data_IF_551974111389
#
_entry.id   IF_551974111389
#
_cell.length_a   1.000
_cell.length_b   1.000
_cell.length_c   1.000
_cell.angle_alpha   90.00
_cell.angle_beta   90.00
_cell.angle_gamma   90.00
#
_symmetry.space_group_name_H-M   'P 1'
#
loop_
_entity.id
_entity.type
_entity.pdbx_description
1 polymer ?
#
# COMPACT_ATOMS: atom_id res chain seq x y z
N UNK A 1 6.16 -1.86 -51.38
CA UNK A 1 7.51 0.27 -50.60
C UNK A 1 6.69 1.30 -51.85
N UNK A 2 5.91 1.83 -51.05
CA UNK A 2 5.90 3.34 -51.44
C UNK A 2 6.97 3.73 -51.45
N UNK A 3 7.64 4.53 -53.06
CA UNK A 3 8.65 5.34 -52.77
C UNK A 3 8.29 6.54 -52.58
N UNK A 4 7.65 6.66 -51.64
CA UNK A 4 8.32 8.47 -51.34
C UNK A 4 9.16 9.14 -51.62
N UNK A 5 8.76 10.38 -51.73
CA UNK A 5 10.21 10.98 -51.82
C UNK A 5 10.81 11.44 -50.42
N UNK A 6 10.13 11.27 -49.65
CA UNK A 6 11.08 10.69 -48.24
C UNK A 6 11.54 9.50 -48.27
N UNK A 7 10.80 8.72 -48.34
CA UNK A 7 11.77 6.93 -48.19
C UNK A 7 13.30 6.95 -49.31
N UNK A 8 13.07 7.97 -50.37
CA UNK A 8 14.08 7.90 -51.10
C UNK A 8 15.05 8.79 -50.43
N UNK A 9 15.32 10.05 -49.87
CA UNK A 9 16.24 11.19 -49.53
C UNK A 9 16.23 10.24 -48.03
N UNK A 10 15.74 9.62 -47.19
CA UNK A 10 16.24 8.79 -45.97
C UNK A 10 17.26 7.45 -46.75
N UNK A 11 16.79 6.44 -47.32
CA UNK A 11 17.57 5.46 -48.22
C UNK A 11 18.74 6.32 -48.65
N UNK A 12 18.62 6.81 -49.73
CA UNK A 12 20.25 7.91 -50.06
C UNK A 12 21.15 8.53 -48.81
N UNK A 13 20.68 8.69 -47.73
CA UNK A 13 21.08 9.61 -46.55
C UNK A 13 21.74 7.97 -45.80
N UNK A 14 21.92 6.95 -46.00
CA UNK A 14 21.79 5.89 -45.23
C UNK A 14 22.59 4.90 -46.30
N UNK A 15 22.63 5.44 -47.69
CA UNK A 15 23.75 4.81 -48.73
C UNK A 15 25.04 5.77 -49.07
N UNK A 16 24.70 7.01 -48.23
CA UNK A 16 26.18 7.62 -48.66
C UNK A 16 26.92 8.21 -47.34
N UNK A 17 27.41 6.91 -46.99
CA UNK A 17 28.96 6.76 -46.38
C UNK A 17 29.01 7.37 -45.30
N UNK A 18 30.09 7.29 -44.13
CA UNK A 18 30.40 7.41 -42.91
C UNK A 18 30.43 9.02 -42.44
N UNK A 19 30.06 9.98 -43.14
CA UNK A 19 29.87 11.56 -42.49
C UNK A 19 28.58 11.80 -42.40
N UNK A 20 27.77 11.17 -42.50
CA UNK A 20 25.71 11.51 -42.28
C UNK A 20 26.14 11.04 -41.01
N UNK A 21 25.22 12.44 -40.30
CA UNK A 21 24.83 12.51 -39.00
C UNK A 21 23.40 12.13 -38.93
N UNK A 22 22.79 11.34 -38.06
CA UNK A 22 20.93 11.33 -37.78
C UNK A 22 21.21 11.51 -36.29
N UNK A 23 20.03 12.42 -36.37
CA UNK A 23 19.86 13.09 -34.97
C UNK A 23 18.36 12.44 -34.86
N UNK A 24 17.68 11.28 -34.02
CA UNK A 24 15.65 11.16 -34.50
C UNK A 24 16.00 11.96 -32.67
N UNK A 25 14.24 12.73 -33.06
CA UNK A 25 13.89 13.60 -31.96
C UNK A 25 12.56 12.79 -31.79
N UNK A 26 12.24 12.44 -30.28
CA UNK A 26 10.99 11.63 -29.94
C UNK A 26 10.09 12.63 -29.09
N UNK A 27 8.88 12.88 -29.67
CA UNK A 27 7.90 13.94 -28.92
C UNK A 27 7.35 13.03 -28.23
N UNK A 28 6.78 13.47 -26.93
CA UNK A 28 5.82 12.42 -26.09
C UNK A 28 4.69 13.62 -26.08
N UNK A 29 3.19 12.75 -25.86
CA UNK A 29 2.45 13.66 -25.75
C UNK A 29 1.49 13.99 -24.24
N UNK A 30 1.42 14.75 -23.35
CA UNK A 30 1.06 15.20 -22.55
C UNK A 30 -0.30 14.66 -22.14
N UNK A 31 -1.11 14.46 -22.85
CA UNK A 31 -2.38 13.31 -22.92
C UNK A 31 -2.31 11.92 -22.25
N UNK A 32 -2.58 11.66 -21.56
CA UNK A 32 -3.11 10.54 -20.83
C UNK A 32 -3.12 8.76 -21.55
N UNK A 33 -4.36 9.51 -22.55
CA UNK A 33 -4.74 8.51 -23.87
C UNK A 33 -4.30 8.77 -24.90
N UNK A 34 -2.97 9.15 -25.02
CA UNK A 34 -2.08 8.97 -26.09
C UNK A 34 -0.69 7.96 -25.76
N UNK A 35 -0.74 7.61 -24.47
CA UNK A 35 0.21 6.49 -24.08
C UNK A 35 1.01 5.49 -24.82
N UNK A 36 -0.20 4.99 -25.73
CA UNK A 36 0.14 3.54 -26.15
C UNK A 36 1.34 4.20 -28.04
N UNK A 37 0.44 5.90 -28.09
CA UNK A 37 1.36 6.20 -29.20
C UNK A 37 2.72 6.89 -29.16
N UNK A 38 2.69 7.29 -27.79
CA UNK A 38 3.96 7.96 -27.56
C UNK A 38 4.62 6.39 -26.73
N UNK A 39 4.37 5.73 -26.91
CA UNK A 39 5.36 4.63 -26.13
C UNK A 39 5.70 4.13 -27.49
N UNK A 40 5.03 3.65 -28.65
CA UNK A 40 5.48 3.56 -29.96
C UNK A 40 6.43 4.20 -30.62
N UNK A 41 6.40 5.73 -30.17
CA UNK A 41 7.15 6.67 -31.28
C UNK A 41 8.53 6.41 -30.22
N UNK A 42 8.60 6.32 -28.89
CA UNK A 42 9.64 6.11 -28.27
C UNK A 42 10.68 4.70 -28.87
N UNK A 43 9.77 3.80 -28.43
CA UNK A 43 10.40 2.26 -29.23
C UNK A 43 11.32 2.28 -30.70
N UNK A 44 10.43 3.16 -31.70
CA UNK A 44 11.15 3.42 -33.01
C UNK A 44 12.31 4.28 -33.00
N UNK A 45 12.18 5.10 -32.37
CA UNK A 45 13.66 6.25 -31.73
C UNK A 45 14.65 5.24 -31.21
N UNK A 46 14.39 4.77 -30.30
CA UNK A 46 15.37 3.59 -29.76
C UNK A 46 15.77 2.66 -30.93
N UNK A 47 15.16 2.18 -31.59
CA UNK A 47 15.38 1.55 -32.51
C UNK A 47 16.18 2.15 -33.72
N UNK A 48 15.96 3.28 -34.04
CA UNK A 48 17.12 3.82 -35.22
C UNK A 48 18.01 4.19 -34.60
N UNK A 49 18.06 4.35 -32.96
CA UNK A 49 19.09 4.87 -32.52
C UNK A 49 20.38 3.84 -32.14
N UNK A 50 19.94 2.23 -33.07
CA UNK A 50 20.56 1.37 -32.72
C UNK A 50 20.54 0.32 -31.17
N UNK A 51 19.96 1.14 -30.70
CA UNK A 51 19.80 0.57 -28.73
C UNK A 51 18.68 -0.61 -29.05
N UNK A 52 18.83 -1.28 -28.31
CA UNK A 52 18.19 -2.81 -28.57
C UNK A 52 17.89 -4.02 -27.22
N UNK A 53 18.16 -3.07 -25.99
CA UNK A 53 18.05 -4.06 -24.75
C UNK A 53 17.18 -2.83 -24.14
N UNK A 54 16.34 -1.67 -24.14
CA UNK A 54 15.95 -0.85 -23.57
C UNK A 54 14.81 -1.39 -22.34
N UNK A 55 14.28 -1.51 -21.30
CA UNK A 55 13.66 -2.07 -20.51
C UNK A 55 12.22 -1.14 -20.12
N UNK A 56 10.98 -1.52 -21.11
CA UNK A 56 9.99 -0.47 -20.40
C UNK A 56 9.57 -0.89 -18.78
N UNK A 57 9.62 -0.20 -17.58
CA UNK A 57 8.61 -0.21 -16.50
C UNK A 57 7.25 0.12 -16.88
N UNK A 58 6.48 -0.11 -16.38
CA UNK A 58 5.12 0.13 -15.66
C UNK A 58 5.25 0.18 -14.60
N UNK A 59 5.11 1.49 -13.99
CA UNK A 59 4.50 1.65 -12.29
C UNK A 59 3.13 2.77 -12.31
N UNK A 60 2.53 2.19 -11.53
CA UNK A 60 1.44 2.18 -10.80
C UNK A 60 1.39 3.59 -10.12
N UNK A 61 0.52 4.84 -10.02
CA UNK A 61 0.28 5.71 -8.73
C UNK A 61 -0.07 5.09 -7.90
N UNK A 62 -0.91 4.09 -8.09
CA UNK A 62 -1.64 3.64 -6.72
C UNK A 62 -0.72 2.81 -6.20
N UNK A 63 0.69 2.39 -5.95
CA UNK A 63 1.60 1.82 -5.39
C UNK A 63 2.27 2.45 -4.83
N UNK A 64 2.49 3.47 -5.38
CA UNK A 64 3.32 4.85 -4.58
C UNK A 64 2.65 5.33 -3.46
N UNK A 65 1.17 4.97 -2.93
CA UNK A 65 0.39 5.48 -2.35
C UNK A 65 0.71 5.05 -0.68
N UNK A 66 0.86 5.34 0.70
CA UNK A 66 1.24 5.08 1.67
C UNK A 66 0.05 3.90 1.67
N UNK A 67 0.60 2.42 1.77
CA UNK A 67 -0.55 1.46 2.56
C UNK A 67 -1.66 2.14 3.67
N UNK A 68 -2.24 2.63 3.64
CA UNK A 68 -3.38 2.60 5.01
C UNK A 68 -3.26 1.36 5.65
N UNK A 69 -2.68 1.44 6.66
CA UNK A 69 -2.39 0.21 7.69
C UNK A 69 -3.95 0.05 8.16
N UNK A 70 -4.04 -1.26 7.55
CA UNK A 70 -5.68 -1.54 7.92
C UNK A 70 -5.87 -2.11 9.85
N UNK A 71 -6.84 -1.50 10.09
CA UNK A 71 -6.71 -1.85 11.20
C UNK A 71 -6.96 -3.44 11.98
N UNK A 72 -6.31 -4.03 12.68
CA UNK A 72 -6.56 -5.58 12.53
C UNK A 72 -7.48 -5.91 14.24
N UNK A 73 -8.65 -7.07 13.91
CA UNK A 73 -9.48 -7.23 14.44
C UNK A 73 -8.71 -7.63 15.85
N UNK A 74 -9.56 -7.06 16.94
CA UNK A 74 -8.58 -7.80 18.28
C UNK A 74 -8.17 -9.14 18.86
N UNK A 75 -8.89 -10.01 18.21
CA UNK A 75 -8.65 -11.41 18.01
C UNK A 75 -7.74 -11.66 17.49
N UNK A 76 -6.99 -10.86 16.51
CA UNK A 76 -5.82 -11.29 15.63
C UNK A 76 -4.40 -10.13 16.52
N UNK A 77 -4.60 -9.96 17.67
CA UNK A 77 -3.37 -8.90 17.87
C UNK A 77 -2.62 -9.97 18.66
N UNK A 78 -1.49 -10.02 18.44
CA UNK A 78 -0.31 -9.93 19.62
C UNK A 78 -0.44 -9.91 20.36
N UNK A 79 0.32 -10.57 21.91
CA UNK A 79 0.27 -9.89 22.87
C UNK A 79 1.12 -8.85 23.16
N UNK A 80 2.41 -7.96 22.46
CA UNK A 80 2.42 -6.82 22.72
C UNK A 80 1.55 -5.73 22.06
N UNK A 81 0.62 -5.88 21.40
CA UNK A 81 -0.19 -5.30 20.65
C UNK A 81 -1.66 -5.20 22.12
N UNK A 82 -2.13 -5.65 22.24
CA UNK A 82 -2.41 -6.10 23.44
C UNK A 82 -2.27 -5.41 24.75
N UNK A 83 -1.03 -5.09 25.29
CA UNK A 83 -0.51 -4.43 26.11
C UNK A 83 -0.55 -2.87 26.04
N UNK A 84 -0.39 -2.39 24.59
CA UNK A 84 0.03 -1.30 24.14
C UNK A 84 -1.22 -0.81 24.13
N UNK A 85 -2.64 -1.73 23.73
CA UNK A 85 -3.71 -0.92 23.78
C UNK A 85 -4.38 -1.02 25.08
N UNK A 86 -4.00 -1.82 25.88
CA UNK A 86 -4.45 -1.50 27.45
C UNK A 86 -3.63 -0.11 28.24
N UNK A 87 -2.49 -0.10 27.69
CA UNK A 87 -1.85 1.28 27.66
C UNK A 87 -2.65 2.53 27.65
N UNK A 88 -3.08 2.20 26.46
CA UNK A 88 -3.29 3.86 25.84
C UNK A 88 -5.48 3.37 25.55
N UNK A 89 -5.64 2.76 25.92
CA UNK A 89 -7.13 2.41 26.06
C UNK A 89 -7.81 3.32 26.95
N UNK A 90 -8.96 4.11 27.03
CA UNK A 90 -9.73 4.93 27.72
C UNK A 90 -8.86 5.79 28.61
N UNK A 91 -7.76 6.41 28.20
CA UNK A 91 -6.42 7.14 28.52
C UNK A 91 -5.59 6.21 29.47
N UNK A 92 -5.41 5.23 29.32
CA UNK A 92 -4.63 4.31 30.27
C UNK A 92 -5.25 4.30 31.55
N UNK A 93 -6.69 4.12 31.60
CA UNK A 93 -8.01 3.94 32.20
C UNK A 93 -7.35 2.45 33.01
N UNK A 94 -6.91 1.41 32.18
CA UNK A 94 -6.51 0.08 32.30
C UNK A 94 -5.12 -0.43 32.35
N UNK A 95 -4.05 0.20 32.64
CA UNK A 95 -2.73 0.35 32.70
C UNK A 95 -2.45 -0.46 33.79
N UNK A 96 -2.93 -0.55 35.02
CA UNK A 96 -3.08 -1.59 36.11
C UNK A 96 -3.14 -3.14 35.79
N UNK A 97 -4.11 -3.18 34.27
CA UNK A 97 -4.29 -4.77 33.73
C UNK A 97 -2.57 -5.28 33.25
N UNK A 98 -2.00 -4.66 32.78
CA UNK A 98 -0.85 -4.75 32.21
C UNK A 98 0.26 -5.38 32.68
N UNK A 99 0.37 -5.07 34.47
CA UNK A 99 0.98 -5.85 35.54
C UNK A 99 -0.04 -7.18 36.11
N UNK A 100 -1.38 -7.13 36.05
CA UNK A 100 -2.26 -8.36 36.25
C UNK A 100 -1.96 -9.47 35.05
N UNK A 101 -1.68 -9.25 33.90
CA UNK A 101 -2.56 -10.03 32.99
C UNK A 101 -0.48 -10.59 32.68
N UNK A 102 -0.73 -12.38 32.32
CA UNK A 102 0.36 -12.68 32.06
C UNK A 102 1.00 -12.26 30.31
N UNK A 103 2.14 -12.30 30.43
CA UNK A 103 3.07 -11.33 29.20
C UNK A 103 2.48 -12.21 28.06
N UNK A 104 2.13 -13.70 27.84
CA UNK A 104 1.88 -14.34 26.78
C UNK A 104 0.41 -13.87 26.43
N UNK A 105 -0.05 -12.95 27.18
CA UNK A 105 -1.81 -12.90 26.66
C UNK A 105 -2.32 -12.19 25.19
N UNK A 106 -2.55 -13.17 24.61
CA UNK A 106 -3.28 -12.71 23.32
C UNK A 106 -4.20 -12.05 22.86
N UNK A 107 -4.19 -11.94 21.91
CA UNK A 107 -5.98 -10.50 21.41
C UNK A 107 -7.25 -11.94 21.41
N UNK A 108 -6.75 -13.05 20.97
CA UNK A 108 -7.31 -14.40 21.00
C UNK A 108 -8.42 -14.45 22.35
N UNK A 109 -7.15 -14.72 23.53
CA UNK A 109 -7.53 -14.48 25.04
C UNK A 109 -8.30 -13.03 25.85
N UNK A 110 -8.19 -12.34 25.26
CA UNK A 110 -8.42 -11.09 25.39
C UNK A 110 -10.26 -11.03 25.12
N UNK A 111 -10.52 -11.11 23.49
CA UNK A 111 -11.77 -11.23 23.20
C UNK A 111 -12.57 -12.34 23.46
N UNK A 112 -12.59 -12.86 24.32
CA UNK A 112 -13.10 -14.47 25.16
C UNK A 112 -13.08 -14.07 26.62
N UNK A 113 -12.92 -12.87 26.85
CA UNK A 113 -13.33 -12.45 28.16
C UNK A 113 -14.67 -12.05 28.68
N UNK A 114 -15.42 -12.50 29.34
CA UNK A 114 -17.16 -12.43 30.05
C UNK A 114 -17.12 -11.56 30.58
N UNK A 115 -18.01 -10.47 30.97
CA UNK A 115 -18.13 -9.45 31.68
C UNK A 115 -17.48 -9.99 33.03
N UNK A 116 -18.01 -10.61 33.49
CA UNK A 116 -17.54 -11.03 34.88
C UNK A 116 -16.36 -11.59 34.94
N UNK A 117 -15.30 -12.04 34.39
CA UNK A 117 -14.08 -11.91 34.18
C UNK A 117 -13.08 -10.77 33.76
N UNK A 118 -13.98 -9.90 33.62
CA UNK A 118 -13.31 -8.04 33.53
C UNK A 118 -13.54 -7.70 35.02
N UNK A 119 -14.33 -7.91 35.35
CA UNK A 119 -15.01 -7.36 36.73
C UNK A 119 -13.31 -7.80 37.56
N UNK A 120 -13.35 -9.20 38.07
CA UNK A 120 -12.67 -9.91 38.66
C UNK A 120 -11.25 -9.23 38.39
N UNK A 121 -10.78 -8.67 37.47
CA UNK A 121 -9.13 -8.36 36.24
C UNK A 121 -9.35 -7.01 36.99
N UNK A 122 -10.44 -6.19 37.09
CA UNK A 122 -10.32 -4.56 37.64
C UNK A 122 -10.84 -4.86 39.29
N UNK A 123 -10.28 -5.89 40.03
CA UNK A 123 -10.05 -5.75 41.35
C UNK A 123 -11.51 -6.12 42.20
N UNK A 124 -12.83 -6.86 41.51
CA UNK A 124 -13.97 -6.74 41.74
C UNK A 124 -14.80 -5.63 41.09
N UNK A 125 -14.64 -4.74 40.87
CA UNK A 125 -14.90 -3.43 40.65
C UNK A 125 -16.43 -3.87 39.46
N UNK A 126 -17.55 -3.96 39.60
CA UNK A 126 -18.31 -4.07 38.46
C UNK A 126 -18.28 -3.10 37.73
N UNK A 127 -18.44 -1.48 38.04
CA UNK A 127 -18.47 -0.60 37.24
C UNK A 127 -17.21 -0.80 36.21
N UNK A 128 -15.96 -0.91 36.94
CA UNK A 128 -14.98 -0.49 35.84
C UNK A 128 -14.62 -1.87 34.94
N UNK A 129 -15.31 -3.48 35.06
CA UNK A 129 -15.23 -4.54 34.57
C UNK A 129 -16.31 -4.32 33.53
N UNK A 130 -16.79 -3.99 33.61
CA UNK A 130 -17.93 -3.29 32.68
C UNK A 130 -17.66 -2.45 31.55
N UNK A 131 -17.06 -1.61 32.30
CA UNK A 131 -16.65 -0.45 31.53
C UNK A 131 -15.28 -1.27 30.40
N UNK A 132 -14.73 -1.70 30.73
CA UNK A 132 -13.79 -3.05 30.13
C UNK A 132 -14.41 -3.27 28.92
N UNK A 133 -15.24 -4.03 29.13
CA UNK A 133 -15.97 -5.11 28.19
C UNK A 133 -16.52 -4.38 27.45
N UNK A 134 -16.81 -3.48 27.66
CA UNK A 134 -17.73 -2.40 26.43
C UNK A 134 -16.76 -1.78 25.91
N UNK A 135 -15.87 -1.25 26.52
CA UNK A 135 -14.74 -0.77 25.71
C UNK A 135 -13.68 -1.98 24.70
N UNK A 136 -13.92 -2.95 24.74
CA UNK A 136 -13.27 -3.74 23.96
C UNK A 136 -14.51 -4.73 22.87
N UNK A 137 -15.58 -3.92 23.23
CA UNK A 137 -16.93 -4.55 22.36
C UNK A 137 -16.79 -3.38 21.30
N UNK A 138 -16.85 -1.98 21.50
CA UNK A 138 -16.67 -0.95 20.82
C UNK A 138 -15.19 -1.16 19.65
N UNK A 139 -14.77 -1.38 20.36
CA UNK A 139 -12.61 -1.57 19.73
C UNK A 139 -13.49 -2.63 18.57
N UNK A 140 -13.74 -3.78 18.73
CA UNK A 140 -14.02 -4.42 17.60
C UNK A 140 -15.04 -3.92 16.47
N UNK A 141 -16.16 -3.16 17.16
CA UNK A 141 -16.85 -3.28 15.65
C UNK A 141 -16.23 -1.80 15.56
N UNK A 142 -15.46 -0.91 15.79
CA UNK A 142 -15.05 -0.11 15.17
C UNK A 142 -13.74 -0.70 14.03
N UNK A 143 -13.52 -1.98 14.22
CA UNK A 143 -12.66 -2.54 12.99
C UNK A 143 -13.68 -3.22 12.07
N UNK A 144 -14.21 -3.73 12.64
CA UNK A 144 -15.78 -4.35 11.59
C UNK A 144 -16.52 -3.42 11.02
N UNK A 145 -16.79 -2.24 11.39
CA UNK A 145 -17.43 -0.60 10.15
C UNK A 145 -16.02 -0.58 9.34
N UNK A 146 -14.44 -0.23 9.89
CA UNK A 146 -13.62 0.02 8.74
C UNK A 146 -13.34 -0.74 8.10
N UNK A 147 -14.19 -2.42 7.96
CA UNK A 147 -14.02 -3.14 6.83
C UNK A 147 -15.18 -3.22 5.64
N UNK A 148 -15.92 -2.68 5.99
CA UNK A 148 -17.47 -2.45 5.00
C UNK A 148 -17.08 -1.52 4.18
N UNK A 149 -16.55 -0.50 4.63
CA UNK A 149 -16.56 0.69 3.61
C UNK A 149 -15.03 0.92 3.40
#
# INVERSE_FOLDING_TARGET
>A
YRASSLTKILADAFIRGAAAKLAVVCTVSPCATDTEHTVATLRMGMALGGRGNEREEKQLLLDLLPKKQRLQHPKQWSADQVFEWLETAADGRFRDLVDALPRNFTGQMLVRLTEGRCVQLCGGSERRGRQFFDLLHQEIQRVESSRKG
#
